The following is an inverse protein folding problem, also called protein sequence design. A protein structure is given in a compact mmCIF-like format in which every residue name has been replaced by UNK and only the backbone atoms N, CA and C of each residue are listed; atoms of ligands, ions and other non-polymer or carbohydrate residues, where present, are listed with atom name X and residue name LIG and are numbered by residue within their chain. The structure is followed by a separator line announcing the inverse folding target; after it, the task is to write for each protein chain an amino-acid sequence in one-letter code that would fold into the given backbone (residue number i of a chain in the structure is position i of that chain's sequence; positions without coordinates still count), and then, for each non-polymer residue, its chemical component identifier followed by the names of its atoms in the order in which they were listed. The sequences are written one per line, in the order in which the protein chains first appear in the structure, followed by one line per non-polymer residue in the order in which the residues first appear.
data_IF_399333257193
#
_entry.id   IF_399333257193
#
_cell.length_a   1.000
_cell.length_b   1.000
_cell.length_c   1.000
_cell.angle_alpha   90.00
_cell.angle_beta   90.00
_cell.angle_gamma   90.00
#
_symmetry.space_group_name_H-M   'P 1'
#
loop_
_entity.id
_entity.type
_entity.pdbx_description
1 polymer ?
#
# COMPACT_ATOMS: atom_id res chain seq x y z
N UNK A 1 10.85 -3.35 -28.95
CA UNK A 1 11.21 -4.91 -28.41
C UNK A 1 12.59 -3.99 -27.67
N UNK A 2 12.45 -4.58 -26.49
CA UNK A 2 13.89 -4.10 -25.57
C UNK A 2 15.24 -5.01 -26.31
N UNK A 3 16.16 -3.91 -26.41
CA UNK A 3 17.46 -4.47 -26.80
C UNK A 3 18.23 -5.08 -25.48
N UNK A 4 19.27 -6.27 -25.22
CA UNK A 4 19.61 -6.96 -24.41
C UNK A 4 19.58 -6.84 -23.31
N UNK A 5 18.16 -7.01 -23.00
CA UNK A 5 17.81 -6.82 -20.93
C UNK A 5 18.83 -7.51 -20.42
N UNK A 6 19.21 -7.36 -19.38
CA UNK A 6 19.92 -7.76 -18.28
C UNK A 6 19.17 -7.88 -16.70
N UNK A 7 20.03 -8.83 -15.66
CA UNK A 7 19.28 -9.33 -14.75
C UNK A 7 20.66 -9.39 -14.18
N UNK A 8 20.60 -8.67 -12.64
CA UNK A 8 21.73 -9.31 -11.87
C UNK A 8 21.54 -10.47 -11.23
N UNK A 9 23.02 -10.53 -10.77
CA UNK A 9 22.69 -11.92 -10.07
C UNK A 9 23.27 -11.38 -8.71
N UNK A 10 22.68 -11.54 -7.66
CA UNK A 10 23.08 -10.90 -6.28
C UNK A 10 23.98 -11.68 -5.37
N UNK A 11 24.50 -12.44 -5.85
CA UNK A 11 25.64 -13.76 -5.37
C UNK A 11 26.67 -13.31 -5.99
N UNK A 12 27.05 -13.76 -7.13
CA UNK A 12 27.74 -13.41 -8.10
C UNK A 12 28.02 -12.41 -8.33
N UNK A 13 27.51 -11.03 -7.85
CA UNK A 13 27.27 -9.27 -8.30
C UNK A 13 28.09 -9.46 -9.80
N UNK A 14 26.97 -10.02 -10.72
CA UNK A 14 27.12 -9.26 -12.09
C UNK A 14 25.74 -9.39 -12.75
N UNK A 15 25.67 -8.71 -14.08
CA UNK A 15 24.66 -8.71 -14.82
C UNK A 15 25.22 -9.92 -16.04
N UNK A 16 23.87 -10.66 -15.81
CA UNK A 16 23.52 -12.33 -16.80
C UNK A 16 22.48 -11.29 -17.47
N UNK A 17 22.50 -11.89 -18.79
CA UNK A 17 21.12 -11.49 -20.47
C UNK A 17 20.47 -12.39 -19.87
N UNK A 18 19.31 -11.41 -19.89
CA UNK A 18 18.11 -12.22 -20.04
C UNK A 18 17.33 -12.72 -20.98
N UNK A 19 17.02 -14.15 -21.28
CA UNK A 19 16.81 -14.99 -22.30
C UNK A 19 15.61 -15.52 -22.37
N UNK A 20 14.53 -15.12 -22.84
CA UNK A 20 13.12 -16.02 -22.92
C UNK A 20 12.62 -15.70 -21.69
N UNK A 21 11.97 -16.62 -21.31
CA UNK A 21 11.37 -16.88 -20.17
C UNK A 21 11.65 -17.53 -18.76
N UNK A 22 11.66 -17.04 -17.99
CA UNK A 22 12.30 -17.76 -17.06
C UNK A 22 10.58 -17.73 -15.54
N UNK A 23 10.40 -19.21 -15.35
CA UNK A 23 9.27 -19.22 -14.34
C UNK A 23 10.06 -20.20 -13.13
N UNK A 24 10.00 -19.97 -11.79
CA UNK A 24 10.20 -20.54 -10.66
C UNK A 24 9.46 -20.79 -9.97
N UNK A 25 8.69 -21.92 -9.46
CA UNK A 25 7.52 -21.86 -7.96
C UNK A 25 8.18 -23.02 -7.70
N UNK A 26 7.14 -22.84 -6.22
CA UNK A 26 7.70 -23.31 -4.84
C UNK A 26 9.01 -22.60 -4.14
N UNK A 27 10.12 -23.45 -3.89
CA UNK A 27 10.66 -23.05 -2.70
C UNK A 27 11.73 -21.93 -3.74
N UNK A 28 11.63 -20.77 -4.23
CA UNK A 28 12.65 -19.48 -4.58
C UNK A 28 13.92 -19.17 -4.27
N UNK A 29 14.10 -19.82 -2.60
CA UNK A 29 15.25 -19.01 -2.08
C UNK A 29 16.80 -18.95 -2.43
N UNK A 30 16.63 -20.00 -3.72
CA UNK A 30 18.16 -20.08 -4.13
C UNK A 30 18.10 -19.39 -5.98
N UNK A 31 17.04 -18.97 -5.75
CA UNK A 31 16.94 -18.09 -7.33
C UNK A 31 17.78 -16.89 -7.15
N UNK A 32 19.26 -16.69 -7.57
CA UNK A 32 20.33 -15.47 -7.51
C UNK A 32 19.82 -14.31 -7.88
N UNK A 33 18.98 -14.54 -8.82
CA UNK A 33 18.44 -12.98 -9.50
C UNK A 33 18.09 -12.05 -9.05
N UNK A 34 17.17 -12.52 -7.71
CA UNK A 34 16.36 -11.82 -6.71
C UNK A 34 16.72 -11.91 -5.26
N UNK A 35 16.48 -10.90 -4.68
CA UNK A 35 16.88 -10.63 -3.07
C UNK A 35 15.44 -10.66 -2.57
N UNK A 36 15.30 -12.48 -1.61
CA UNK A 36 14.21 -12.00 -0.75
C UNK A 36 14.19 -11.53 0.42
N UNK A 37 13.66 -10.71 1.22
CA UNK A 37 13.44 -10.87 2.53
C UNK A 37 12.34 -10.98 3.45
N UNK A 38 12.13 -11.06 4.36
CA UNK A 38 10.79 -11.38 5.29
C UNK A 38 11.55 -10.79 6.36
N UNK A 39 10.47 -9.49 7.07
CA UNK A 39 10.44 -8.61 7.87
C UNK A 39 10.62 -9.46 9.42
N UNK A 40 11.50 -9.27 10.25
CA UNK A 40 12.05 -9.32 11.37
C UNK A 40 10.81 -9.57 12.41
N UNK A 41 10.74 -10.65 13.49
CA UNK A 41 9.37 -10.91 14.17
C UNK A 41 9.35 -9.78 15.00
N UNK A 42 10.01 -9.13 15.62
CA UNK A 42 9.54 -7.75 16.39
C UNK A 42 8.65 -6.30 15.71
N UNK A 43 8.67 -6.76 14.24
CA UNK A 43 8.09 -5.36 13.72
C UNK A 43 6.20 -6.16 14.13
N UNK A 44 6.44 -7.41 14.09
CA UNK A 44 4.61 -7.85 14.49
C UNK A 44 4.47 -8.89 15.41
N UNK A 45 5.09 -8.88 16.80
CA UNK A 45 5.46 -9.56 18.26
C UNK A 45 3.86 -10.68 18.15
N UNK A 46 2.97 -10.32 17.59
CA UNK A 46 1.43 -10.66 17.60
C UNK A 46 0.99 -12.04 16.86
N UNK A 47 2.13 -12.13 15.81
CA UNK A 47 2.02 -13.20 14.89
C UNK A 47 2.81 -13.92 14.76
N UNK A 48 3.35 -15.29 15.46
CA UNK A 48 4.07 -16.02 15.48
C UNK A 48 4.80 -16.04 14.16
N UNK A 49 3.95 -16.22 12.65
CA UNK A 49 4.14 -16.56 11.83
C UNK A 49 3.81 -15.54 10.76
N UNK A 50 4.69 -14.59 10.13
CA UNK A 50 4.66 -13.69 9.09
C UNK A 50 5.12 -14.04 7.84
N UNK A 51 4.39 -13.83 6.54
CA UNK A 51 5.12 -13.41 5.30
C UNK A 51 5.26 -12.53 4.48
N UNK A 52 5.06 -11.56 5.27
CA UNK A 52 5.33 -10.36 4.87
C UNK A 52 6.66 -9.40 4.99
N UNK A 53 6.95 -8.87 3.76
CA UNK A 53 8.69 -8.92 3.16
C UNK A 53 8.67 -8.17 2.30
N UNK A 54 9.80 -8.22 1.62
CA UNK A 54 10.15 -7.33 0.30
C UNK A 54 10.91 -8.76 -0.75
N UNK A 55 10.88 -8.25 -2.12
CA UNK A 55 11.98 -8.93 -2.99
C UNK A 55 12.03 -7.89 -3.79
N UNK A 56 13.50 -8.21 -4.15
CA UNK A 56 14.17 -6.86 -5.11
C UNK A 56 14.71 -7.97 -6.23
N UNK A 57 14.49 -7.37 -7.43
CA UNK A 57 15.03 -7.24 -8.46
C UNK A 57 16.28 -6.62 -9.00
N UNK A 58 16.77 -6.30 -9.70
CA UNK A 58 17.92 -5.52 -10.26
C UNK A 58 18.30 -5.50 -11.91
N UNK A 59 17.85 -4.52 -13.00
CA UNK A 59 17.62 -4.84 -13.82
C UNK A 59 18.79 -3.66 -14.81
N UNK A 60 18.87 -3.90 -15.67
CA UNK A 60 20.43 -3.35 -16.89
C UNK A 60 19.28 -3.17 -17.93
N UNK A 61 18.50 -1.96 -18.52
CA UNK A 61 17.67 -1.49 -19.60
C UNK A 61 18.51 -0.84 -20.37
N UNK A 62 19.26 -0.82 -21.41
CA UNK A 62 20.23 0.05 -22.37
C UNK A 62 20.97 0.69 -21.47
N UNK A 63 21.69 0.34 -20.98
CA UNK A 63 22.87 0.56 -19.75
C UNK A 63 21.91 1.88 -18.19
N UNK A 64 20.99 1.62 -18.39
CA UNK A 64 20.09 2.01 -17.10
C UNK A 64 20.06 1.09 -16.22
N UNK A 65 20.44 1.22 -15.43
CA UNK A 65 20.16 0.37 -13.65
C UNK A 65 19.31 1.00 -13.13
N UNK A 66 18.45 -0.09 -12.44
CA UNK A 66 17.37 0.13 -11.70
C UNK A 66 16.78 -1.04 -10.67
N UNK A 67 16.30 -0.68 -9.24
CA UNK A 67 15.85 -2.39 -8.92
C UNK A 67 14.52 -1.80 -9.24
N UNK A 68 13.64 -2.91 -9.09
CA UNK A 68 12.16 -3.20 -8.75
C UNK A 68 12.01 -3.91 -7.37
N UNK A 69 11.76 -3.37 -6.70
CA UNK A 69 11.45 -3.68 -5.13
C UNK A 69 9.71 -3.92 -5.03
N UNK A 70 9.13 -5.29 -5.15
CA UNK A 70 7.84 -5.68 -4.54
C UNK A 70 7.48 -5.84 -3.15
N UNK A 71 6.85 -5.34 -2.60
CA UNK A 71 6.96 -5.43 -0.76
C UNK A 71 5.52 -5.46 -0.24
N UNK A 72 5.03 -6.01 0.35
CA UNK A 72 3.58 -6.61 1.31
C UNK A 72 4.00 -6.15 2.56
N UNK A 73 3.45 -5.12 2.90
CA UNK A 73 2.98 -4.66 4.74
C UNK A 73 2.67 -5.04 5.39
N UNK A 74 2.09 -5.15 6.71
CA UNK A 74 1.11 -5.50 7.62
C UNK A 74 -0.28 -4.98 7.58
N UNK A 75 -1.52 -5.79 7.84
CA UNK A 75 -2.86 -5.40 7.74
C UNK A 75 -3.28 -5.26 8.94
N UNK A 76 -4.22 -4.49 8.93
CA UNK A 76 -5.07 -4.38 10.29
C UNK A 76 -6.04 -5.52 10.85
N UNK A 77 -5.39 -6.00 11.70
CA UNK A 77 -6.43 -6.94 12.74
C UNK A 77 -7.63 -6.50 13.05
N UNK A 78 -7.82 -5.49 13.31
CA UNK A 78 -9.71 -4.50 14.12
C UNK A 78 -9.46 -3.10 13.53
N UNK A 79 -10.92 -3.16 13.38
CA UNK A 79 -11.37 -1.68 12.61
C UNK A 79 -11.22 -1.03 14.21
N UNK A 80 -11.14 -1.10 15.56
CA UNK A 80 -11.39 -0.60 16.60
C UNK A 80 -9.77 0.19 17.01
N UNK A 81 -9.20 -0.79 17.03
CA UNK A 81 -7.90 -0.34 17.12
C UNK A 81 -7.38 1.24 16.08
N UNK A 82 -7.90 0.39 14.94
CA UNK A 82 -7.76 1.06 13.75
C UNK A 82 -8.36 2.69 13.43
N UNK A 83 -9.48 2.52 14.15
CA UNK A 83 -10.23 4.12 14.28
C UNK A 83 -9.85 4.46 15.74
N UNK A 84 -9.49 4.33 16.45
CA UNK A 84 -8.86 4.86 17.71
C UNK A 84 -8.21 6.33 17.63
N UNK A 85 -7.06 6.42 16.58
CA UNK A 85 -6.15 7.46 16.76
C UNK A 85 -5.47 7.14 15.64
N UNK A 86 -5.05 8.87 14.93
CA UNK A 86 -3.77 8.04 14.01
C UNK A 86 -2.66 8.79 14.41
N UNK A 87 -1.77 8.70 13.70
CA UNK A 87 -1.27 7.28 13.60
C UNK A 87 -1.75 6.06 14.44
N UNK A 88 -2.08 4.87 13.77
CA UNK A 88 -2.47 3.94 14.59
C UNK A 88 -1.18 3.08 14.89
N UNK A 89 -1.55 2.28 16.16
CA UNK A 89 -0.79 0.69 15.91
C UNK A 89 0.01 0.28 14.70
N UNK A 90 -0.93 -0.05 13.73
CA UNK A 90 -1.16 -0.40 12.37
C UNK A 90 0.00 0.22 11.43
N UNK A 91 -0.74 1.83 11.58
CA UNK A 91 0.07 2.30 10.86
C UNK A 91 1.94 2.60 11.12
N UNK A 92 2.26 2.66 12.30
CA UNK A 92 3.49 2.56 13.40
C UNK A 92 4.34 1.66 12.59
N UNK A 93 3.42 0.20 12.68
CA UNK A 93 4.38 -1.23 12.47
C UNK A 93 4.08 -0.94 10.57
N UNK A 94 3.21 -0.55 9.86
CA UNK A 94 3.88 -0.27 8.53
C UNK A 94 4.60 0.63 8.28
N UNK A 95 4.99 1.71 9.13
CA UNK A 95 5.48 3.07 9.14
C UNK A 95 7.78 2.10 9.37
N UNK A 96 7.27 1.19 10.63
CA UNK A 96 8.87 0.49 10.73
C UNK A 96 9.21 -0.60 9.68
N UNK A 97 8.36 -1.04 9.13
CA UNK A 97 8.48 -2.19 8.62
C UNK A 97 8.98 -1.32 6.94
N UNK A 98 8.56 -0.07 6.40
CA UNK A 98 9.15 0.86 5.60
C UNK A 98 9.93 1.10 5.35
N UNK A 99 10.37 2.10 7.29
CA UNK A 99 11.79 2.65 7.19
C UNK A 99 13.00 1.33 6.97
N UNK A 100 12.41 0.10 7.47
CA UNK A 100 13.79 -1.64 7.39
C UNK A 100 13.82 -1.47 6.38
N UNK A 101 13.11 -1.54 5.67
CA UNK A 101 13.39 -1.99 3.63
C UNK A 101 14.11 -0.61 3.42
N UNK A 102 13.56 0.44 3.57
CA UNK A 102 14.51 2.02 2.70
C UNK A 102 15.95 1.74 2.97
N UNK A 103 16.06 1.81 4.69
CA UNK A 103 17.20 1.59 5.07
C UNK A 103 18.30 0.60 5.03
N UNK A 104 17.52 -0.73 4.57
CA UNK A 104 18.38 -1.94 4.40
C UNK A 104 18.93 -2.12 2.86
N UNK A 105 17.88 -1.19 1.89
CA UNK A 105 18.46 -0.68 0.33
C UNK A 105 19.63 0.32 0.70
N UNK A 106 19.53 0.95 1.27
CA UNK A 106 20.60 2.56 1.82
C UNK A 106 21.46 2.24 2.49
N UNK A 107 21.71 1.22 2.92
CA UNK A 107 22.93 0.75 3.97
C UNK A 107 23.48 -1.09 2.96
N UNK A 108 22.95 -1.27 2.24
CA UNK A 108 23.46 -2.74 2.08
C UNK A 108 24.64 -2.70 0.96
N UNK A 109 25.55 -3.29 0.77
CA UNK A 109 26.94 -3.75 -0.19
C UNK A 109 26.77 -3.69 -1.24
N UNK A 110 25.88 -3.03 -1.85
CA UNK A 110 25.54 -2.88 -3.39
C UNK A 110 24.91 -1.65 -3.95
N UNK A 111 25.66 -1.20 -5.20
CA UNK A 111 25.66 0.15 -5.55
C UNK A 111 24.42 0.50 -5.31
N UNK A 112 23.78 2.07 -4.85
CA UNK A 112 22.91 2.93 -4.97
C UNK A 112 22.20 2.94 -6.36
N UNK A 113 21.18 2.72 -7.06
CA UNK A 113 20.76 2.82 -8.25
C UNK A 113 19.09 3.22 -7.96
N UNK A 114 18.83 4.08 -9.09
CA UNK A 114 17.15 4.19 -8.49
C UNK A 114 16.52 3.07 -8.53
N UNK A 115 15.39 3.45 -7.91
CA UNK A 115 14.16 2.01 -7.70
C UNK A 115 12.63 2.62 -7.43
N UNK A 116 12.25 1.57 -8.15
CA UNK A 116 10.63 1.66 -7.82
C UNK A 116 10.41 0.59 -6.87
N UNK A 117 9.49 0.92 -5.94
CA UNK A 117 8.77 0.36 -4.84
C UNK A 117 7.39 -0.11 -4.99
N UNK A 118 7.04 -1.04 -5.41
CA UNK A 118 5.65 -0.87 -5.81
C UNK A 118 5.49 -2.21 -4.45
N UNK A 119 3.97 -2.85 -4.53
CA UNK A 119 2.73 -3.59 -3.85
C UNK A 119 1.92 -3.68 -3.05
N UNK A 120 1.63 -4.12 -1.83
CA UNK A 120 0.81 -4.08 -1.39
C UNK A 120 1.24 -3.59 -0.04
N UNK A 121 0.91 -1.99 0.29
CA UNK A 121 1.69 -1.31 1.30
C UNK A 121 0.83 -1.53 2.38
N UNK A 122 -0.47 -2.02 2.20
CA UNK A 122 -1.76 -2.31 3.20
C UNK A 122 -1.70 -0.50 3.89
N UNK A 123 -1.68 0.42 3.34
CA UNK A 123 -1.75 2.16 3.69
C UNK A 123 -3.26 1.89 3.49
N UNK A 124 -2.85 2.32 5.08
CA UNK A 124 -4.87 2.60 5.33
C UNK A 124 -5.24 4.59 5.63
N UNK A 125 -6.60 4.73 5.81
CA UNK A 125 -6.64 6.19 5.63
C UNK A 125 -6.70 6.42 7.19
N UNK A 126 -6.54 7.53 7.37
CA UNK A 126 -6.84 7.97 8.82
C UNK A 126 -8.23 7.84 9.43
N UNK A 127 -8.58 6.86 9.94
CA UNK A 127 -9.96 5.84 9.70
C UNK A 127 -10.59 6.60 11.08
N UNK A 128 -9.93 7.19 12.13
CA UNK A 128 -10.51 7.72 13.15
C UNK A 128 -10.93 8.94 12.49
N UNK A 129 -10.31 10.37 11.12
CA UNK A 129 -11.11 11.53 11.04
C UNK A 129 -12.03 10.95 9.56
N UNK A 130 -11.82 9.84 9.63
CA UNK A 130 -12.99 9.10 8.12
C UNK A 130 -14.49 9.07 8.68
N UNK A 131 -14.08 8.47 10.00
CA UNK A 131 -15.08 7.76 10.51
C UNK A 131 -15.60 9.39 11.37
N UNK A 132 -14.63 10.36 12.04
CA UNK A 132 -15.69 11.64 12.84
C UNK A 132 -16.43 12.54 11.33
N UNK A 133 -15.63 12.45 10.12
CA UNK A 133 -16.21 13.47 9.06
C UNK A 133 -18.07 12.43 8.59
N UNK A 134 -17.74 10.89 8.45
CA UNK A 134 -18.97 10.70 8.12
C UNK A 134 -19.88 10.56 9.22
N UNK A 135 -19.64 10.18 10.22
CA UNK A 135 -20.83 10.38 11.47
C UNK A 135 -20.71 11.75 12.01
N UNK A 136 -20.60 12.36 11.30
CA UNK A 136 -20.92 14.17 11.83
C UNK A 136 -19.96 14.28 13.59
N UNK A 137 -19.26 13.49 13.74
CA UNK A 137 -18.99 13.46 15.28
C UNK A 137 -19.86 12.50 16.19
N UNK A 138 -20.80 12.28 15.46
CA UNK A 138 -21.65 11.29 16.36
C UNK A 138 -21.19 10.48 17.44
N UNK A 139 -21.95 10.56 19.00
CA UNK A 139 -21.06 9.59 19.68
C UNK A 139 -21.59 8.42 19.72
N UNK A 140 -20.65 7.04 19.68
CA UNK A 140 -20.52 6.18 19.72
C UNK A 140 -21.41 5.19 20.19
N UNK A 141 -22.22 4.60 20.02
CA UNK A 141 -22.78 3.38 21.24
C UNK A 141 -22.06 2.20 21.31
N UNK A 142 -21.23 1.61 22.12
CA UNK A 142 -21.15 0.52 22.41
C UNK A 142 -21.99 -0.64 22.90
N UNK A 143 -22.15 -2.10 21.96
CA UNK A 143 -22.64 -3.26 22.34
C UNK A 143 -21.14 -4.07 22.85
N UNK A 144 -21.74 -4.44 24.13
CA UNK A 144 -20.50 -5.09 24.95
C UNK A 144 -21.08 -6.89 25.18
N UNK A 145 -20.20 -7.64 24.69
CA UNK A 145 -20.39 -8.88 25.02
C UNK A 145 -21.10 -9.54 26.35
N UNK A 146 -22.19 -10.25 26.65
CA UNK A 146 -22.22 -10.62 27.97
C UNK A 146 -21.94 -11.51 28.75
N UNK A 147 -20.85 -12.11 27.98
CA UNK A 147 -19.97 -13.16 28.62
C UNK A 147 -18.43 -12.60 29.21
N UNK A 148 -17.96 -11.80 28.87
CA UNK A 148 -16.77 -10.61 29.13
C UNK A 148 -16.32 -9.40 29.45
N UNK A 149 -17.95 -8.79 28.80
CA UNK A 149 -17.81 -7.33 28.86
C UNK A 149 -16.96 -6.61 27.79
N UNK A 150 -16.63 -7.39 27.11
CA UNK A 150 -15.39 -7.01 25.36
C UNK A 150 -16.62 -5.89 24.96
N UNK A 151 -16.27 -4.74 24.49
CA UNK A 151 -16.98 -4.33 23.01
C UNK A 151 -16.86 -5.32 21.88
N UNK A 152 -18.05 -5.85 21.36
CA UNK A 152 -17.90 -6.43 19.84
C UNK A 152 -18.57 -5.51 19.16
N UNK A 153 -18.96 -4.60 19.07
CA UNK A 153 -19.77 -3.79 18.15
C UNK A 153 -19.60 -2.14 19.13
N UNK A 154 -19.55 -1.08 17.54
CA UNK A 154 -19.66 -0.06 18.18
C UNK A 154 -20.53 0.41 16.92
N UNK A 155 -21.60 1.53 17.13
CA UNK A 155 -22.61 1.79 16.31
C UNK A 155 -22.71 3.23 16.55
N UNK A 156 -22.44 4.11 15.44
CA UNK A 156 -23.01 5.39 15.14
C UNK A 156 -24.69 5.56 14.01
N UNK A 157 -25.21 6.71 14.95
CA UNK A 157 -26.27 7.03 14.51
C UNK A 157 -26.60 8.17 13.94
N UNK A 158 -27.37 8.77 13.14
CA UNK A 158 -27.92 9.84 12.52
C UNK A 158 -28.19 10.37 13.36
N UNK A 159 -27.43 12.02 13.39
CA UNK A 159 -27.72 13.14 14.81
C UNK A 159 -28.99 13.38 14.24
N UNK A 160 -29.76 13.01 13.25
CA UNK A 160 -31.32 13.67 13.13
C UNK A 160 -32.04 12.47 13.48
N UNK A 161 -31.84 11.59 13.54
CA UNK A 161 -32.73 10.39 13.78
C UNK A 161 -32.31 9.51 14.21
N UNK A 162 -32.09 9.08 15.71
CA UNK A 162 -31.51 7.88 16.72
C UNK A 162 -31.95 6.71 15.91
N UNK A 163 -32.57 6.54 15.18
CA UNK A 163 -33.19 4.99 14.65
C UNK A 163 -32.42 4.73 13.98
N UNK A 164 -31.87 5.40 13.14
CA UNK A 164 -31.34 5.17 11.99
C UNK A 164 -29.28 5.04 12.12
N UNK A 165 -28.97 3.32 12.10
CA UNK A 165 -27.82 3.70 11.85
C UNK A 165 -27.16 3.91 11.19
N UNK A 166 -26.03 4.79 10.90
CA UNK A 166 -25.11 5.02 9.91
C UNK A 166 -23.82 4.23 9.58
N UNK A 167 -22.87 4.14 10.32
CA UNK A 167 -22.09 3.19 10.81
C UNK A 167 -22.23 2.25 11.71
N UNK A 168 -21.56 0.87 11.16
CA UNK A 168 -21.19 -0.09 12.33
C UNK A 168 -20.16 -0.38 12.38
N UNK A 169 -19.35 -0.11 13.06
CA UNK A 169 -18.00 -0.77 13.18
C UNK A 169 -17.68 -1.86 14.28
N UNK A 170 -17.54 -3.62 13.96
CA UNK A 170 -16.86 -4.20 14.83
C UNK A 170 -15.31 -4.76 14.28
N UNK A 171 -14.77 -5.98 15.54
CA UNK A 171 -13.66 -6.38 14.67
C UNK A 171 -12.93 -6.40 13.01
N UNK A 172 -14.06 -7.25 12.71
CA UNK A 172 -14.13 -6.87 10.81
C UNK A 172 -15.32 -6.58 10.27
N UNK A 173 -15.55 -5.56 10.74
CA UNK A 173 -16.83 -5.38 10.04
C UNK A 173 -16.81 -4.06 10.30
N UNK A 174 -16.51 -3.10 9.08
CA UNK A 174 -16.74 -1.35 8.74
C UNK A 174 -18.17 -1.25 7.87
N UNK A 175 -18.95 -1.22 8.15
CA UNK A 175 -20.46 -1.40 7.53
C UNK A 175 -21.60 0.12 7.23
N UNK A 176 -20.88 0.77 6.46
CA UNK A 176 -21.86 2.04 6.40
C UNK A 176 -22.70 1.97 5.32
N UNK A 177 -24.07 2.90 5.51
CA UNK A 177 -25.28 2.33 5.14
C UNK A 177 -25.31 2.25 3.73
N UNK A 178 -24.30 3.80 3.14
CA UNK A 178 -24.11 3.82 1.76
C UNK A 178 -23.11 3.67 1.24
N UNK A 179 -22.27 2.45 1.84
CA UNK A 179 -20.55 2.41 1.61
C UNK A 179 -20.40 2.47 0.22
N UNK A 180 -21.13 2.15 -0.77
CA UNK A 180 -20.33 1.99 -2.44
C UNK A 180 -20.56 3.54 -2.60
N UNK A 181 -21.62 4.54 -2.32
CA UNK A 181 -21.62 5.62 -2.62
C UNK A 181 -20.56 6.97 -1.90
N UNK A 182 -20.76 6.38 -0.91
CA UNK A 182 -19.58 7.00 0.03
C UNK A 182 -18.46 6.69 -0.62
N UNK A 183 -17.87 5.55 -0.61
CA UNK A 183 -15.98 4.83 -1.02
C UNK A 183 -15.51 5.55 -2.38
N UNK A 184 -16.91 5.10 -3.55
CA UNK A 184 -16.59 4.94 -5.06
C UNK A 184 -16.90 6.25 -5.59
N UNK A 185 -17.54 7.17 -4.68
CA UNK A 185 -17.88 8.40 -5.75
C UNK A 185 -16.97 9.06 -6.29
N UNK A 186 -16.74 10.01 -7.17
CA UNK A 186 -16.14 10.52 -7.80
C UNK A 186 -14.43 10.38 -7.29
N UNK A 187 -14.13 9.27 -7.29
CA UNK A 187 -12.55 7.79 -7.14
C UNK A 187 -12.25 8.57 -5.81
N UNK A 188 -14.06 8.52 -4.65
CA UNK A 188 -13.37 8.75 -3.41
C UNK A 188 -12.35 9.83 -3.27
N UNK A 189 -12.34 10.58 -3.87
CA UNK A 189 -11.67 12.29 -4.23
C UNK A 189 -11.65 12.79 -2.37
N UNK A 190 -12.73 12.98 -2.16
CA UNK A 190 -12.65 13.26 -0.64
C UNK A 190 -12.12 12.68 0.60
N UNK A 191 -11.36 11.51 0.43
CA UNK A 191 -10.79 10.51 0.90
C UNK A 191 -9.07 10.54 0.92
N UNK A 192 -9.03 11.23 0.01
CA UNK A 192 -7.27 11.82 -0.52
C UNK A 192 -7.02 12.59 0.73
N UNK A 193 -7.58 13.60 1.56
CA UNK A 193 -7.26 14.08 2.58
C UNK A 193 -7.36 13.29 3.98
N UNK A 194 -7.17 12.11 3.97
CA UNK A 194 -7.45 10.71 5.21
C UNK A 194 -6.14 10.24 4.91
N UNK A 195 -6.04 10.33 3.31
CA UNK A 195 -4.93 9.09 3.01
C UNK A 195 -3.03 9.39 3.29
N UNK A 196 -3.08 9.74 4.53
CA UNK A 196 -1.96 10.38 5.23
C UNK A 196 -0.36 9.80 5.32
N UNK A 197 -0.52 8.17 5.63
CA UNK A 197 0.38 7.54 5.71
C UNK A 197 1.66 7.67 4.61
N UNK A 198 1.37 7.73 3.23
CA UNK A 198 2.51 7.89 2.55
C UNK A 198 3.39 9.39 2.41
N UNK A 199 2.80 10.11 3.40
CA UNK A 199 3.15 11.45 3.71
C UNK A 199 4.04 11.50 4.51
N UNK A 200 4.05 10.62 5.45
CA UNK A 200 5.24 10.29 6.04
C UNK A 200 6.83 9.69 5.35
N UNK A 201 6.85 9.68 4.51
CA UNK A 201 7.61 9.25 3.31
C UNK A 201 7.93 10.27 2.27
N UNK A 202 7.48 11.18 2.39
CA UNK A 202 7.36 12.61 1.13
C UNK A 202 9.09 12.89 0.83
N UNK A 203 10.29 12.82 1.64
CA UNK A 203 11.27 13.30 1.55
C UNK A 203 12.30 12.00 1.28
N UNK A 204 11.89 10.76 0.82
CA UNK A 204 12.48 9.51 0.45
C UNK A 204 11.90 9.46 -1.09
N UNK A 205 10.61 9.03 -0.77
CA UNK A 205 9.69 8.46 -1.81
C UNK A 205 8.72 9.89 -2.56
N UNK A 206 8.53 9.13 -3.64
CA UNK A 206 7.89 9.84 -4.59
C UNK A 206 6.60 9.39 -5.09
N UNK A 207 5.20 9.78 -5.33
CA UNK A 207 4.15 9.31 -5.50
C UNK A 207 3.47 10.04 -6.58
N UNK A 208 2.96 9.16 -7.76
CA UNK A 208 2.17 10.51 -8.63
C UNK A 208 0.72 10.45 -8.13
N UNK A 209 -0.19 11.60 -8.88
CA UNK A 209 -1.43 11.52 -8.22
C UNK A 209 -2.44 10.46 -8.52
N UNK A 210 -3.28 10.14 -7.94
CA UNK A 210 -4.01 9.26 -7.27
C UNK A 210 -5.30 9.82 -8.48
N UNK A 211 -5.40 9.23 -9.53
CA UNK A 211 -7.43 9.22 -9.76
C UNK A 211 -7.95 8.25 -9.93
N UNK A 212 -7.96 7.09 -9.01
CA UNK A 212 -8.84 6.23 -9.33
C UNK A 212 -9.32 5.78 -7.98
N UNK A 213 -10.38 5.17 -7.65
CA UNK A 213 -10.85 4.50 -6.33
C UNK A 213 -10.35 4.28 -5.76
N UNK A 214 -10.33 3.77 -3.87
CA UNK A 214 -9.50 3.13 -3.33
C UNK A 214 -9.84 1.49 -3.62
N UNK A 215 -8.44 0.68 -3.88
CA UNK A 215 -8.01 -0.29 -4.73
C UNK A 215 -8.24 -1.45 -3.29
N UNK A 216 -8.69 -1.11 -2.47
CA UNK A 216 -9.21 -2.65 -1.51
C UNK A 216 -10.36 -1.57 -0.44
N UNK A 217 -11.06 -2.83 0.18
CA UNK A 217 -11.34 -4.82 0.11
C UNK A 217 -12.45 -4.19 -1.06
N UNK A 218 -12.19 -5.25 -2.46
CA UNK A 218 -13.11 -5.28 -3.29
C UNK A 218 -14.06 -6.60 -3.12
N UNK A 219 -15.30 -7.18 -3.32
CA UNK A 219 -15.74 -8.58 -3.04
C UNK A 219 -14.79 -9.36 -4.17
N UNK A 220 -14.27 -10.30 -4.29
CA UNK A 220 -14.01 -11.83 -4.35
C UNK A 220 -14.43 -12.54 -5.39
N UNK A 221 -15.97 -12.61 -5.40
CA UNK A 221 -16.70 -13.10 -6.43
C UNK A 221 -17.42 -12.27 -8.05
N UNK A 222 -16.73 -13.17 -9.09
CA UNK A 222 -16.71 -12.73 -10.11
C UNK A 222 -18.30 -11.50 -10.53
N UNK A 223 -19.32 -11.82 -9.63
CA UNK A 223 -20.40 -10.78 -9.97
C UNK A 223 -20.11 -9.29 -8.93
N UNK A 224 -19.41 -9.59 -8.40
CA UNK A 224 -19.09 -8.49 -7.20
C UNK A 224 -18.07 -7.53 -7.24
N UNK A 225 -16.76 -8.01 -8.05
CA UNK A 225 -15.65 -7.10 -8.28
C UNK A 225 -15.82 -5.76 -8.50
N UNK A 226 -17.07 -4.92 -8.76
CA UNK A 226 -17.20 -3.60 -8.46
C UNK A 226 -17.68 -2.96 -7.25
N UNK A 227 -17.66 -3.71 -6.28
CA UNK A 227 -18.26 -3.47 -4.80
C UNK A 227 -17.13 -3.79 -3.91
N UNK A 228 -16.93 -2.89 -3.13
CA UNK A 228 -16.48 -2.94 -1.77
C UNK A 228 -16.77 -3.96 -0.78
N UNK A 229 -16.04 -5.08 -0.34
CA UNK A 229 -16.64 -5.43 0.96
C UNK A 229 -16.51 -4.78 2.54
N UNK A 230 -17.42 -5.08 3.31
CA UNK A 230 -17.80 -4.20 4.65
C UNK A 230 -16.47 -4.41 5.38
N UNK A 231 -15.54 -4.98 5.18
CA UNK A 231 -14.49 -6.13 6.15
C UNK A 231 -13.57 -4.74 6.92
N UNK A 232 -13.80 -4.01 6.07
CA UNK A 232 -12.19 -2.58 6.17
C UNK A 232 -13.02 -1.56 5.91
N UNK A 233 -12.20 -0.47 6.35
CA UNK A 233 -12.70 1.38 5.58
C UNK A 233 -11.98 0.96 4.36
N UNK A 234 -12.02 1.22 3.01
CA UNK A 234 -11.75 1.22 2.00
C UNK A 234 -10.25 1.95 2.10
N UNK A 235 -9.45 1.89 1.14
CA UNK A 235 -8.28 2.76 1.30
C UNK A 235 -7.47 2.22 0.06
N UNK A 236 -6.00 3.02 -0.42
CA UNK A 236 -5.13 2.90 -1.66
C UNK A 236 -4.33 1.81 -0.41
N UNK A 237 -4.39 0.79 -0.78
CA UNK A 237 -3.41 -0.03 -0.48
C UNK A 237 -2.75 -0.37 -1.38
N UNK A 238 -2.32 -0.90 -2.70
CA UNK A 238 -1.63 -1.40 -3.38
C UNK A 238 -1.07 0.46 -4.34
N UNK A 239 -0.15 0.49 -3.93
CA UNK A 239 1.15 1.64 -4.38
C UNK A 239 2.09 1.75 -4.90
N UNK A 240 2.72 2.24 -5.84
CA UNK A 240 3.66 2.29 -6.51
C UNK A 240 4.32 3.92 -6.22
N UNK A 241 5.54 3.85 -5.30
CA UNK A 241 6.56 4.74 -4.98
C UNK A 241 7.89 4.97 -5.79
N UNK A 242 8.51 5.63 -6.28
CA UNK A 242 9.74 6.14 -6.08
C UNK A 242 10.81 6.84 -5.75
N UNK A 243 11.90 6.16 -5.94
CA UNK A 243 13.37 7.07 -5.32
C UNK A 243 13.34 8.25 -5.98
N UNK A 244 14.14 9.15 -5.52
CA UNK A 244 14.38 10.82 -6.05
C UNK A 244 14.97 10.20 -7.67
N UNK A 245 15.62 9.63 -7.48
CA UNK A 245 16.61 8.80 -8.71
C UNK A 245 15.80 8.29 -9.90
N UNK A 246 14.96 7.28 -9.31
CA UNK A 246 14.12 6.93 -9.97
C UNK A 246 12.91 7.85 -10.76
N UNK A 247 12.67 8.91 -9.98
CA UNK A 247 11.66 10.01 -10.30
C UNK A 247 12.43 10.72 -11.28
N UNK A 248 13.59 11.43 -11.16
CA UNK A 248 14.55 11.94 -11.98
C UNK A 248 14.62 11.00 -13.61
N UNK A 249 14.46 9.48 -13.57
CA UNK A 249 14.55 9.15 -14.56
C UNK A 249 13.45 9.23 -15.51
N UNK A 250 12.19 8.97 -14.62
CA UNK A 250 10.98 9.29 -15.53
C UNK A 250 10.72 10.95 -15.48
N UNK A 251 11.15 11.47 -15.65
CA UNK A 251 10.85 12.89 -15.87
C UNK A 251 12.40 13.35 -17.06
N UNK A 252 13.15 12.98 -17.18
CA UNK A 252 14.56 12.81 -18.14
C UNK A 252 14.19 12.22 -19.30
N UNK A 253 13.14 11.55 -19.49
CA UNK A 253 12.55 11.22 -20.73
C UNK A 253 12.11 12.62 -21.44
N UNK A 254 13.26 13.06 -21.94
CA UNK A 254 13.27 14.26 -23.19
C UNK A 254 13.90 13.29 -24.72
N UNK A 255 12.69 13.35 -25.33
CA UNK A 255 12.94 12.93 -26.73
C UNK A 255 14.29 12.97 -27.51
N UNK A 256 15.20 12.69 -28.31
CA UNK A 256 16.51 12.96 -28.64
C UNK A 256 16.34 14.33 -29.69
N UNK A 257 15.42 15.39 -29.47
CA UNK A 257 15.13 16.40 -30.30
C UNK A 257 15.59 17.55 -29.48
N UNK A 258 16.12 17.49 -28.32
CA UNK A 258 16.50 18.11 -27.31
C UNK A 258 15.32 19.70 -27.24
N UNK A 259 13.97 18.83 -27.17
CA UNK A 259 13.29 19.62 -26.29
C UNK A 259 12.98 19.84 -24.84
N UNK A 260 12.85 20.85 -24.13
CA UNK A 260 12.98 20.17 -22.71
C UNK A 260 11.46 19.30 -22.14
N UNK A 261 11.28 18.47 -21.05
CA UNK A 261 10.49 16.87 -21.11
C UNK A 261 9.30 17.76 -20.95
N UNK A 262 8.29 17.50 -21.71
CA UNK A 262 7.24 18.09 -22.28
C UNK A 262 6.44 16.82 -20.69
N UNK A 263 5.98 17.98 -19.75
CA UNK A 263 5.17 16.93 -18.86
C UNK A 263 4.72 15.89 -19.20
N UNK A 264 5.00 14.39 -18.88
CA UNK A 264 4.45 13.08 -19.19
C UNK A 264 2.92 13.71 -19.18
N UNK A 265 2.13 13.71 -20.11
CA UNK A 265 0.55 14.09 -19.62
C UNK A 265 0.44 13.36 -18.84
N UNK A 266 -0.42 14.07 -17.88
CA UNK A 266 -0.60 13.27 -16.04
C UNK A 266 -0.32 11.60 -16.28
N UNK A 267 0.37 11.18 -15.60
CA UNK A 267 0.95 9.86 -15.76
C UNK A 267 0.23 9.62 -14.22
N UNK A 268 -1.39 9.13 -15.16
CA UNK A 268 -2.08 8.29 -14.10
C UNK A 268 -1.97 6.94 -14.16
N UNK A 269 -1.23 6.44 -12.46
CA UNK A 269 -1.48 5.12 -12.77
C UNK A 269 -2.85 4.52 -12.65
N UNK A 270 -3.37 3.60 -13.29
CA UNK A 270 -4.45 3.02 -12.94
C UNK A 270 -4.04 1.28 -12.73
N UNK A 271 -4.56 0.73 -11.64
CA UNK A 271 -4.41 -0.42 -11.04
C UNK A 271 -5.70 -1.09 -12.15
#
# INVERSE_FOLDING_TARGET
SLKNPQIWDFQECRFLPVTGVEVHSGNIEKVLSKEKVKFPQEFFPECKWSRKGFMRTRWSLHGTVFDLINIHLFHDESNFIAMESFPSLYTRNRQGALDYTLNRIQNDKYDKVPFFIFGDFNFRLDTQAVVEKITRKAPPVQVKSGKNGDVTKVLFRDPKDENRVVLTVERKVFSLQDHEEAFSRNNGKWLQEHDREPSLFKDRLFEFDIAFPPSYPFKEDCSGARSYMHTRCPAWCDRILLSKAARALVYTGTDESGEAPRRLPNVVWRL
#
